data_IF_571964994023
#
_entry.id   IF_571964994023
#
_cell.length_a   1.000
_cell.length_b   1.000
_cell.length_c   1.000
_cell.angle_alpha   90.00
_cell.angle_beta   90.00
_cell.angle_gamma   90.00
#
_symmetry.space_group_name_H-M   'P 1'
#
loop_
_entity.id
_entity.type
_entity.pdbx_description
1 polymer ?
#
# COMPACT_ATOMS: atom_id res chain seq x y z
N UNK A 1 -10.48 24.62 18.03
CA UNK A 1 -11.73 25.42 17.80
C UNK A 1 -12.05 26.74 17.74
N UNK A 2 -12.54 26.70 16.27
CA UNK A 2 -13.27 28.28 16.13
C UNK A 2 -14.55 28.64 15.70
N UNK A 3 -14.91 29.62 15.41
CA UNK A 3 -15.56 30.24 14.95
C UNK A 3 -16.01 31.37 13.82
N UNK A 4 -15.86 31.15 12.65
CA UNK A 4 -15.58 31.90 11.91
C UNK A 4 -16.72 31.99 10.37
N UNK A 5 -17.42 32.50 10.51
CA UNK A 5 -18.42 32.68 9.63
C UNK A 5 -18.19 32.93 8.05
N UNK A 6 -18.70 32.27 6.52
CA UNK A 6 -18.21 32.64 5.54
C UNK A 6 -18.40 33.94 5.05
N UNK A 7 -19.76 34.23 5.86
CA UNK A 7 -20.02 35.83 5.20
C UNK A 7 -18.67 36.96 5.68
N UNK A 8 -18.36 36.58 7.06
CA UNK A 8 -17.50 37.87 7.81
C UNK A 8 -16.05 37.53 7.23
N UNK A 9 -15.64 36.47 6.86
CA UNK A 9 -14.38 36.10 6.27
C UNK A 9 -13.51 36.83 5.02
N UNK A 10 -13.83 38.19 4.75
CA UNK A 10 -13.21 38.94 4.12
C UNK A 10 -11.78 38.92 3.95
N UNK A 11 -10.94 38.52 4.35
CA UNK A 11 -9.48 38.52 4.02
C UNK A 11 -9.40 36.90 3.80
N UNK A 12 -10.05 35.91 3.55
CA UNK A 12 -9.70 34.32 3.68
C UNK A 12 -9.14 33.63 4.79
N UNK A 13 -9.02 34.56 6.05
CA UNK A 13 -8.49 34.28 7.46
C UNK A 13 -8.85 32.61 7.63
N UNK A 14 -10.32 32.26 7.32
CA UNK A 14 -10.74 30.97 7.49
C UNK A 14 -9.85 29.75 6.74
N UNK A 15 -9.68 30.24 5.44
CA UNK A 15 -9.04 29.51 4.23
C UNK A 15 -7.27 29.41 4.73
N UNK A 16 -6.65 30.73 4.83
CA UNK A 16 -5.18 30.42 5.67
C UNK A 16 -5.72 29.86 6.99
N UNK A 17 -6.20 29.59 8.09
CA UNK A 17 -6.12 29.23 9.63
C UNK A 17 -6.20 27.30 8.35
N UNK A 18 -7.13 26.94 8.19
CA UNK A 18 -7.35 25.46 7.50
C UNK A 18 -5.94 24.96 6.85
N UNK A 19 -5.86 25.98 5.80
CA UNK A 19 -4.50 25.53 5.24
C UNK A 19 -3.18 25.10 6.18
N UNK A 20 -2.89 26.21 7.41
CA UNK A 20 -1.74 26.18 7.74
C UNK A 20 -2.30 24.70 9.04
N UNK A 21 -3.29 24.77 9.60
CA UNK A 21 -4.00 23.66 10.37
C UNK A 21 -3.73 22.17 9.42
N UNK A 22 -3.74 22.09 7.97
CA UNK A 22 -3.64 21.25 7.24
C UNK A 22 -2.44 20.64 7.13
N UNK A 23 -1.34 21.47 7.00
CA UNK A 23 0.19 21.92 6.78
C UNK A 23 0.78 20.89 7.74
N UNK A 24 0.60 21.39 8.83
CA UNK A 24 0.69 20.82 10.00
C UNK A 24 -0.24 19.05 10.75
N UNK A 25 -0.57 18.58 9.45
CA UNK A 25 -1.15 16.87 9.94
C UNK A 25 -2.14 17.51 10.90
N UNK A 26 -3.26 18.82 11.20
CA UNK A 26 -4.08 18.89 12.08
C UNK A 26 -5.01 17.61 11.61
N UNK A 27 -5.96 17.19 12.51
CA UNK A 27 -7.09 16.28 12.39
C UNK A 27 -8.32 17.37 12.37
N UNK A 28 -9.01 16.95 11.27
CA UNK A 28 -10.44 17.50 11.20
C UNK A 28 -11.36 16.83 12.07
N UNK A 29 -11.78 17.12 13.15
CA UNK A 29 -13.07 16.52 14.11
C UNK A 29 -14.29 16.93 13.73
N UNK A 30 -14.93 18.38 13.56
CA UNK A 30 -15.66 18.76 12.52
C UNK A 30 -15.53 20.02 12.01
N UNK A 31 -16.43 20.83 11.12
CA UNK A 31 -16.04 21.54 10.17
C UNK A 31 -14.75 22.95 11.01
N UNK A 32 -15.36 23.25 12.06
CA UNK A 32 -14.43 24.17 12.72
C UNK A 32 -13.51 23.55 14.05
N UNK A 33 -13.55 22.43 14.16
CA UNK A 33 -13.23 21.50 15.20
C UNK A 33 -11.65 20.78 14.96
N UNK A 34 -10.56 20.76 15.57
CA UNK A 34 -9.10 20.22 14.84
C UNK A 34 -8.68 19.95 16.05
N UNK A 35 -7.95 18.62 15.75
CA UNK A 35 -6.77 18.08 16.90
C UNK A 35 -5.45 18.63 16.30
N UNK A 36 -4.83 18.89 17.01
CA UNK A 36 -3.44 19.38 17.11
C UNK A 36 -2.26 18.73 17.98
N UNK A 37 -1.38 17.99 17.49
CA UNK A 37 -0.26 17.88 18.40
C UNK A 37 0.91 19.28 19.11
N UNK A 38 0.94 19.90 18.23
CA UNK A 38 1.59 21.26 18.66
C UNK A 38 1.15 22.47 18.06
N UNK A 39 1.28 23.61 18.42
CA UNK A 39 0.91 24.96 17.92
C UNK A 39 2.17 25.23 17.36
N UNK A 40 3.32 24.83 16.08
CA UNK A 40 4.31 25.84 15.51
C UNK A 40 3.76 27.37 15.08
N UNK A 41 5.07 28.20 15.10
CA UNK A 41 5.06 29.79 14.81
C UNK A 41 4.22 30.10 14.40
N UNK A 42 4.16 29.87 12.73
CA UNK A 42 3.09 29.45 11.53
C UNK A 42 2.00 29.76 12.12
N UNK A 43 1.29 29.04 12.73
CA UNK A 43 0.01 28.94 13.46
C UNK A 43 -0.76 29.63 14.28
N UNK A 44 0.58 29.61 14.96
CA UNK A 44 0.54 30.59 16.00
C UNK A 44 -0.16 32.42 15.37
N UNK A 45 0.84 32.70 14.57
CA UNK A 45 0.95 33.85 13.92
C UNK A 45 -0.59 33.82 13.35
N UNK A 46 -1.28 33.22 12.31
CA UNK A 46 -2.87 33.07 11.96
C UNK A 46 -3.82 32.91 13.15
N UNK A 47 -3.91 32.17 14.34
CA UNK A 47 -4.31 32.14 15.37
C UNK A 47 -4.55 33.83 15.87
N UNK A 48 -3.67 34.16 16.09
CA UNK A 48 -3.14 35.57 16.30
C UNK A 48 -4.14 36.74 15.63
N UNK A 49 -3.80 37.11 14.81
CA UNK A 49 -4.55 37.90 13.38
C UNK A 49 -6.10 37.10 13.76
N UNK A 50 -6.11 35.83 13.78
CA UNK A 50 -7.78 35.74 13.94
C UNK A 50 -8.65 36.54 15.20
N UNK A 51 -7.48 36.58 16.49
CA UNK A 51 -7.77 36.62 17.44
C UNK A 51 -7.74 38.51 17.47
N UNK A 52 -6.96 38.72 16.58
CA UNK A 52 -6.98 40.55 16.62
C UNK A 52 -8.14 40.73 15.72
N UNK A 53 -8.92 40.17 14.48
CA UNK A 53 -9.89 40.12 13.84
C UNK A 53 -11.11 40.21 14.54
N UNK A 54 -11.03 40.11 15.82
CA UNK A 54 -12.29 39.46 16.51
C UNK A 54 -12.74 38.11 16.20
N UNK A 55 -12.48 37.30 15.72
CA UNK A 55 -12.97 35.62 15.69
C UNK A 55 -12.60 34.86 17.24
N UNK A 56 -14.04 34.30 17.59
CA UNK A 56 -13.80 33.72 18.30
C UNK A 56 -12.96 32.34 18.21
N UNK A 57 -11.91 31.88 18.93
CA UNK A 57 -10.96 30.85 18.95
C UNK A 57 -10.50 30.35 20.57
N UNK A 58 -11.31 29.04 20.36
CA UNK A 58 -10.89 28.24 21.66
C UNK A 58 -9.95 27.02 21.53
N UNK A 59 -8.69 27.30 22.63
CA UNK A 59 -8.06 26.20 22.31
C UNK A 59 -7.87 25.93 23.61
N UNK A 60 -7.86 24.60 23.82
CA UNK A 60 -7.84 23.59 24.88
C UNK A 60 -7.08 22.50 24.67
N UNK A 61 -6.32 22.09 25.85
CA UNK A 61 -5.39 20.98 26.19
C UNK A 61 -6.34 20.15 25.68
N UNK A 62 -5.93 18.97 25.02
CA UNK A 62 -6.48 17.58 25.35
C UNK A 62 -5.28 16.62 25.68
N UNK A 63 -5.44 16.21 26.71
CA UNK A 63 -4.95 15.06 27.31
C UNK A 63 -5.81 13.80 26.97
N UNK A 64 -5.83 13.13 25.67
CA UNK A 64 -6.12 11.73 25.67
C UNK A 64 -6.11 10.88 27.12
N UNK A 65 -7.50 10.63 27.14
CA UNK A 65 -7.09 9.73 28.64
C UNK A 65 -6.34 8.80 28.12
N UNK A 66 -5.83 8.13 28.57
CA UNK A 66 -4.36 7.14 28.07
C UNK A 66 -5.37 5.55 28.33
N UNK A 67 -5.08 5.25 27.13
CA UNK A 67 -6.05 4.29 26.72
C UNK A 67 -5.88 3.27 27.50
N UNK A 68 -5.25 3.29 29.03
CA UNK A 68 -4.97 2.36 30.07
C UNK A 68 -4.31 3.00 31.37
N UNK A 69 -4.99 3.75 32.44
CA UNK A 69 -3.69 3.83 33.15
C UNK A 69 -2.52 2.45 33.72
N UNK A 70 -3.30 1.52 32.72
CA UNK A 70 -3.04 -0.11 33.24
C UNK A 70 -1.54 -0.70 32.63
N UNK A 71 -1.31 0.28 31.65
CA UNK A 71 -0.36 -0.02 30.39
C UNK A 71 1.08 0.81 31.62
N UNK A 72 0.67 1.54 32.77
CA UNK A 72 2.26 1.64 33.55
C UNK A 72 2.35 0.97 35.03
N UNK A 73 0.95 0.08 35.30
CA UNK A 73 1.29 -0.74 36.82
C UNK A 73 2.28 -1.41 35.76
N UNK A 74 3.34 -1.83 36.44
CA UNK A 74 4.59 -2.86 36.13
C UNK A 74 4.60 -4.27 37.12
N UNK A 75 3.07 -3.87 37.16
CA UNK A 75 2.42 -5.20 37.81
C UNK A 75 1.53 -5.77 36.53
N UNK A 76 1.09 -5.36 35.37
CA UNK A 76 -0.13 -6.22 34.52
C UNK A 76 0.63 -7.00 34.08
N UNK A 77 0.04 -8.32 33.97
CA UNK A 77 0.11 -9.21 33.35
C UNK A 77 0.41 -9.21 31.57
N UNK A 78 1.18 -9.64 30.45
CA UNK A 78 1.41 -9.79 29.30
C UNK A 78 0.09 -10.26 28.62
N UNK A 79 -0.71 -11.33 29.73
CA UNK A 79 -1.83 -11.80 29.36
C UNK A 79 -3.00 -10.75 28.85
N UNK A 80 -2.81 -9.36 29.60
CA UNK A 80 -4.48 -8.83 30.08
C UNK A 80 -3.81 -7.64 28.73
N UNK A 81 -2.96 -7.30 28.00
CA UNK A 81 -2.56 -6.82 26.95
C UNK A 81 -3.07 -7.04 25.71
N UNK A 82 -3.70 -5.81 25.16
CA UNK A 82 -4.22 -6.37 23.75
C UNK A 82 -3.48 -5.84 22.96
N UNK A 83 -2.75 -6.28 21.59
CA UNK A 83 -1.72 -5.70 20.90
C UNK A 83 -2.00 -5.63 19.73
N UNK A 84 -1.92 -5.32 19.27
CA UNK A 84 -2.25 -4.64 17.53
C UNK A 84 -0.84 -5.40 16.48
N UNK A 85 -1.12 -5.95 15.57
CA UNK A 85 -0.34 -6.91 14.96
C UNK A 85 -0.28 -6.05 13.40
N UNK A 86 0.57 -5.32 12.88
CA UNK A 86 0.43 -4.89 11.54
C UNK A 86 1.36 -5.85 10.98
N UNK A 87 0.68 -6.86 9.50
CA UNK A 87 1.67 -7.63 8.83
C UNK A 87 1.87 -6.89 7.60
N UNK A 88 3.13 -6.48 7.49
CA UNK A 88 3.46 -6.16 5.88
C UNK A 88 4.56 -6.91 4.96
N UNK A 89 3.98 -6.58 3.54
CA UNK A 89 4.77 -7.57 3.00
C UNK A 89 3.96 -8.97 2.47
N UNK A 90 4.27 -9.71 1.61
CA UNK A 90 3.42 -10.86 1.09
C UNK A 90 4.52 -11.93 2.03
N UNK A 91 6.19 -11.74 1.75
CA UNK A 91 7.36 -12.40 2.34
C UNK A 91 6.74 -12.42 3.74
N UNK A 92 6.41 -11.87 4.74
CA UNK A 92 5.85 -12.10 6.23
C UNK A 92 5.14 -13.19 6.43
N UNK A 93 4.63 -13.20 5.63
CA UNK A 93 3.41 -14.33 5.19
C UNK A 93 3.82 -15.69 4.64
N UNK A 94 4.36 -15.76 3.81
CA UNK A 94 5.40 -16.76 2.68
C UNK A 94 6.51 -17.52 3.45
N UNK A 95 7.29 -17.05 4.19
CA UNK A 95 8.14 -17.05 4.65
C UNK A 95 7.27 -17.53 6.53
N UNK A 96 6.27 -18.22 6.68
CA UNK A 96 6.05 -18.67 7.56
C UNK A 96 5.59 -17.62 8.85
N UNK A 97 6.81 -16.42 9.08
CA UNK A 97 6.84 -15.39 9.62
C UNK A 97 5.64 -15.33 10.93
N UNK A 98 4.73 -14.92 9.78
CA UNK A 98 3.15 -14.51 10.57
C UNK A 98 2.43 -15.54 11.12
N UNK A 99 2.51 -16.86 10.26
CA UNK A 99 2.34 -18.25 11.68
C UNK A 99 3.09 -18.49 12.51
N UNK A 100 3.91 -18.06 12.59
CA UNK A 100 5.33 -18.47 13.77
C UNK A 100 4.73 -17.65 15.31
N UNK A 101 4.98 -16.31 14.52
CA UNK A 101 4.27 -15.44 15.63
C UNK A 101 3.33 -15.38 16.26
N UNK A 102 1.91 -15.26 15.71
CA UNK A 102 0.51 -15.49 16.09
C UNK A 102 0.83 -16.81 16.82
N UNK A 103 1.40 -18.18 16.54
CA UNK A 103 1.52 -19.15 16.90
C UNK A 103 1.64 -19.05 18.60
N UNK A 104 3.06 -18.39 18.54
CA UNK A 104 3.69 -17.53 19.89
C UNK A 104 2.65 -16.92 20.60
N UNK A 105 1.91 -15.59 20.08
CA UNK A 105 1.35 -14.84 20.95
C UNK A 105 0.00 -16.31 21.59
N UNK A 106 -0.79 -17.12 20.69
CA UNK A 106 -1.15 -17.95 21.41
C UNK A 106 -0.82 -18.75 22.28
N UNK A 107 0.20 -19.34 22.38
CA UNK A 107 0.96 -20.36 23.13
C UNK A 107 1.13 -19.40 24.81
N UNK A 108 1.54 -18.01 24.43
CA UNK A 108 1.68 -17.18 25.30
C UNK A 108 0.57 -16.78 25.99
N UNK A 109 -1.05 -17.13 25.97
CA UNK A 109 -2.41 -16.35 25.95
C UNK A 109 -2.69 -15.26 25.66
N UNK A 110 -1.60 -14.73 24.64
CA UNK A 110 -1.70 -13.21 24.66
C UNK A 110 -3.01 -12.85 23.95
N UNK A 111 -3.94 -11.30 24.05
CA UNK A 111 -4.62 -11.19 23.23
C UNK A 111 -4.40 -10.28 21.91
N UNK A 112 -4.72 -10.59 21.20
CA UNK A 112 -4.17 -9.67 19.59
C UNK A 112 -5.10 -9.28 18.56
N UNK A 113 -5.46 -8.04 17.87
CA UNK A 113 -5.94 -7.70 16.64
C UNK A 113 -4.88 -7.87 15.43
N UNK A 114 -4.49 -8.56 14.81
CA UNK A 114 -3.86 -9.02 13.27
C UNK A 114 -4.65 -8.65 12.36
N UNK A 115 -3.57 -7.45 11.49
CA UNK A 115 -4.66 -6.67 10.27
C UNK A 115 -3.10 -6.37 9.17
N UNK A 116 -3.82 -6.65 7.82
CA UNK A 116 -2.83 -6.61 6.54
C UNK A 116 -2.45 -5.52 6.75
N UNK A 117 -1.16 -4.86 6.26
CA UNK A 117 -0.96 -3.40 5.86
C UNK A 117 0.06 -3.83 4.32
N UNK A 118 -0.85 -3.22 3.25
CA UNK A 118 -0.90 -3.29 1.87
C UNK A 118 -1.77 -4.23 1.30
N UNK A 119 -1.85 -4.52 -0.26
CA UNK A 119 -3.02 -5.28 -1.19
C UNK A 119 -2.30 -6.60 -1.53
N UNK A 120 -0.88 -6.56 -1.58
CA UNK A 120 -0.01 -7.81 -1.83
C UNK A 120 0.00 -8.72 -1.30
N UNK A 121 0.53 -8.70 0.20
CA UNK A 121 0.51 -9.67 1.41
C UNK A 121 -1.33 -10.51 1.36
N UNK A 122 -2.29 -10.03 0.79
CA UNK A 122 -3.91 -10.81 0.76
C UNK A 122 -3.60 -11.98 -0.01
N UNK A 123 -2.79 -12.08 -1.03
CA UNK A 123 -2.88 -13.71 -1.33
C UNK A 123 -2.19 -14.43 -0.76
N UNK A 124 -1.31 -13.95 0.15
CA UNK A 124 -0.44 -14.99 0.66
C UNK A 124 -0.93 -15.34 1.93
N UNK A 125 -1.96 -14.64 2.53
CA UNK A 125 -2.63 -14.63 4.10
C UNK A 125 -3.40 -15.86 3.73
N UNK A 126 -4.09 -15.80 2.54
CA UNK A 126 -5.18 -17.04 1.90
C UNK A 126 -4.64 -18.04 1.65
N UNK A 127 -3.09 -18.02 0.95
CA UNK A 127 -2.73 -18.90 0.40
C UNK A 127 -1.94 -20.27 1.90
N UNK A 128 -2.04 -19.35 3.09
CA UNK A 128 -1.57 -20.04 4.29
C UNK A 128 -2.37 -20.70 4.94
N UNK A 129 -3.95 -20.10 4.89
CA UNK A 129 -4.80 -19.90 5.62
C UNK A 129 -5.25 -19.47 6.84
N UNK A 130 -4.68 -18.09 6.74
CA UNK A 130 -4.25 -17.34 7.84
C UNK A 130 -5.75 -15.92 7.67
N UNK A 131 -6.45 -16.15 7.02
CA UNK A 131 -7.49 -15.11 6.27
C UNK A 131 -8.71 -14.91 7.74
N UNK A 132 -8.83 -16.18 8.97
CA UNK A 132 -9.40 -16.11 10.06
C UNK A 132 -9.01 -15.55 11.00
N UNK A 133 -7.72 -15.65 11.22
CA UNK A 133 -6.75 -14.94 12.20
C UNK A 133 -6.20 -13.07 11.62
N UNK A 134 -5.98 -12.88 10.54
CA UNK A 134 -5.55 -11.50 10.37
C UNK A 134 -6.75 -10.99 9.26
N UNK A 135 -6.98 -10.00 9.95
CA UNK A 135 -8.04 -9.19 8.88
C UNK A 135 -7.39 -8.57 8.00
N UNK A 136 -7.96 -8.85 6.48
CA UNK A 136 -7.50 -8.52 5.39
C UNK A 136 -8.49 -7.29 4.42
N UNK A 137 -9.85 -7.41 4.84
CA UNK A 137 -11.25 -6.96 4.36
C UNK A 137 -10.98 -5.90 3.51
N UNK A 138 -10.12 -4.57 4.40
CA UNK A 138 -9.67 -3.50 3.81
C UNK A 138 -8.19 -3.78 3.19
N UNK A 139 -7.81 -2.40 1.80
CA UNK A 139 -7.00 -1.88 1.42
C UNK A 139 -5.88 -0.86 2.73
N UNK A 140 -5.89 -1.32 4.02
CA UNK A 140 -5.10 -0.26 4.39
C UNK A 140 -3.98 -0.20 4.01
N UNK A 141 -2.90 1.15 3.87
CA UNK A 141 -1.58 1.32 4.07
C UNK A 141 -1.22 0.93 5.52
N UNK A 142 0.00 0.55 5.77
CA UNK A 142 0.72 0.04 6.84
C UNK A 142 0.37 0.93 8.41
N UNK A 143 0.42 2.25 7.84
CA UNK A 143 0.34 3.63 8.35
C UNK A 143 -1.43 3.84 9.26
N UNK A 144 -2.28 3.44 8.05
CA UNK A 144 -3.84 3.66 8.05
C UNK A 144 -4.17 1.94 8.92
N UNK A 145 -3.36 1.25 8.52
CA UNK A 145 -3.42 0.00 9.77
C UNK A 145 -3.10 0.38 11.34
N UNK A 146 -2.35 1.25 11.44
CA UNK A 146 -1.79 1.51 12.89
C UNK A 146 -2.80 2.54 13.33
N UNK A 147 -3.35 3.43 12.29
CA UNK A 147 -4.37 4.41 12.86
C UNK A 147 -5.51 3.48 13.11
N UNK A 148 -6.11 2.90 12.68
CA UNK A 148 -7.36 1.54 12.51
C UNK A 148 -7.23 0.78 14.28
N UNK A 149 -5.82 0.48 14.64
CA UNK A 149 -5.61 -0.32 16.20
C UNK A 149 -5.42 0.11 17.06
N UNK A 150 -4.77 2.19 16.66
CA UNK A 150 -5.26 3.06 17.47
C UNK A 150 -7.03 3.51 18.16
N UNK A 151 -7.25 3.17 16.97
CA UNK A 151 -9.14 3.50 17.28
C UNK A 151 -9.81 2.35 17.90
N UNK A 152 -9.14 1.18 18.31
CA UNK A 152 -9.80 -0.17 18.62
C UNK A 152 -8.85 -0.20 20.19
N UNK A 153 -8.15 0.92 20.74
CA UNK A 153 -7.42 0.64 22.05
C UNK A 153 -6.27 -0.49 22.42
N UNK A 154 -5.73 -0.62 21.25
CA UNK A 154 -4.31 -0.98 21.59
C UNK A 154 -3.33 -0.85 22.68
N UNK A 155 -3.23 -1.52 23.18
CA UNK A 155 -2.09 -1.33 24.05
C UNK A 155 -1.02 -1.08 23.64
N UNK A 156 -0.48 -1.74 22.91
CA UNK A 156 0.96 -2.01 21.49
C UNK A 156 0.82 -2.57 20.65
N UNK A 157 2.03 -1.83 19.80
CA UNK A 157 1.60 -2.40 18.00
C UNK A 157 2.85 -2.74 17.95
N UNK A 158 2.89 -4.23 17.33
CA UNK A 158 3.30 -4.55 16.67
C UNK A 158 3.55 -4.50 14.77
N UNK A 159 4.65 -3.61 14.36
CA UNK A 159 5.11 -3.84 12.73
C UNK A 159 5.55 -4.83 12.09
N UNK A 160 5.39 -5.97 11.75
CA UNK A 160 5.81 -6.87 11.74
C UNK A 160 6.24 -6.85 9.74
N UNK A 161 7.68 -6.81 9.65
CA UNK A 161 8.24 -6.46 8.25
C UNK A 161 9.03 -7.67 7.96
N UNK A 162 9.52 -7.63 6.48
CA UNK A 162 10.43 -8.51 6.02
C UNK A 162 11.05 -7.44 4.84
N UNK A 163 12.05 -6.67 4.85
CA UNK A 163 12.89 -5.72 4.50
C UNK A 163 14.39 -6.40 3.78
N UNK A 164 14.43 -5.69 2.46
CA UNK A 164 14.88 -7.17 1.51
C UNK A 164 16.68 -6.52 2.24
N UNK A 165 16.95 -5.06 3.22
CA UNK A 165 18.24 -4.97 4.43
C UNK A 165 17.68 -4.10 4.99
N UNK A 166 18.60 -4.59 5.96
CA UNK A 166 18.23 -3.33 7.52
C UNK A 166 18.33 -2.22 7.07
N UNK A 167 18.88 -1.03 6.04
CA UNK A 167 18.73 -0.16 5.93
C UNK A 167 17.15 -0.05 5.48
N UNK A 168 16.48 -0.87 4.34
CA UNK A 168 15.28 -0.53 4.03
C UNK A 168 14.14 -0.73 4.75
N UNK A 169 14.58 -1.86 6.08
CA UNK A 169 13.54 -2.17 6.93
C UNK A 169 13.15 -0.91 7.82
N UNK A 170 14.27 -0.11 8.21
CA UNK A 170 14.39 0.81 8.86
C UNK A 170 13.56 2.18 8.26
N UNK A 171 13.95 2.49 6.93
CA UNK A 171 13.94 3.25 6.69
C UNK A 171 11.81 2.92 5.86
N UNK A 172 11.55 2.00 5.97
CA UNK A 172 10.59 1.42 5.75
C UNK A 172 9.51 2.05 7.31
N UNK A 173 9.65 1.16 8.36
CA UNK A 173 9.29 1.88 9.66
C UNK A 173 9.43 3.42 10.15
N UNK A 174 10.21 4.03 9.50
CA UNK A 174 10.43 4.88 10.08
C UNK A 174 8.65 6.05 9.40
N UNK A 175 8.74 5.81 7.87
CA UNK A 175 7.74 6.23 6.84
C UNK A 175 6.44 5.46 7.72
N UNK A 176 6.53 4.61 7.70
CA UNK A 176 5.07 4.07 8.35
C UNK A 176 4.78 4.84 9.76
N UNK A 177 5.66 4.79 10.74
CA UNK A 177 5.32 5.77 11.76
C UNK A 177 4.97 7.20 11.69
N UNK A 178 6.30 7.58 10.92
CA UNK A 178 5.78 9.46 10.31
C UNK A 178 4.35 9.64 9.23
N UNK A 179 4.16 8.62 8.80
CA UNK A 179 2.21 8.86 8.19
C UNK A 179 1.20 8.13 8.83
N UNK A 180 1.74 7.81 10.17
CA UNK A 180 0.37 7.72 11.17
C UNK A 180 -0.27 8.78 11.26
N UNK A 181 -1.29 9.22 11.02
CA UNK A 181 -1.86 10.57 11.81
C UNK A 181 -2.60 10.26 13.27
N UNK A 182 -2.68 9.59 13.50
CA UNK A 182 -3.13 9.41 15.57
C UNK A 182 -1.72 9.09 15.45
N UNK A 183 -0.72 8.54 15.69
CA UNK A 183 0.26 8.08 16.67
C UNK A 183 0.77 9.15 17.15
N UNK A 184 1.30 10.49 16.48
CA UNK A 184 1.09 11.71 17.29
C UNK A 184 0.74 12.12 18.39
N UNK A 185 -0.66 11.77 18.42
CA UNK A 185 -1.76 12.05 19.76
C UNK A 185 -1.56 11.32 20.09
N UNK A 186 -1.76 9.52 20.22
CA UNK A 186 -1.93 8.62 20.93
C UNK A 186 -0.59 7.73 21.16
N UNK A 187 -0.29 8.34 22.51
CA UNK A 187 0.75 7.60 23.00
C UNK A 187 1.19 6.02 23.07
N UNK A 188 0.67 5.23 21.98
CA UNK A 188 0.67 4.25 21.96
C UNK A 188 1.92 3.59 21.87
N UNK A 189 2.51 2.61 22.29
CA UNK A 189 4.06 2.13 22.02
C UNK A 189 4.02 1.73 20.82
N UNK A 190 4.91 1.72 19.70
CA UNK A 190 5.53 0.84 18.59
C UNK A 190 6.67 0.45 18.66
N UNK A 191 6.19 -1.00 18.29
CA UNK A 191 7.93 -2.19 18.40
C UNK A 191 7.90 -2.59 16.53
N UNK A 192 8.95 -2.30 16.14
CA UNK A 192 9.15 -2.74 14.73
C UNK A 192 9.44 -4.21 14.97
N UNK A 193 8.99 -5.15 14.03
CA UNK A 193 9.97 -6.38 14.24
C UNK A 193 10.42 -6.89 12.87
N UNK A 194 11.60 -7.11 12.07
CA UNK A 194 12.17 -7.22 10.49
C UNK A 194 13.24 -8.28 10.51
N UNK A 195 12.97 -8.72 9.57
CA UNK A 195 13.91 -9.67 9.27
C UNK A 195 13.68 -10.95 10.17
N UNK A 196 12.93 -11.26 10.66
CA UNK A 196 13.39 -12.55 11.88
C UNK A 196 13.55 -14.09 10.88
N UNK A 197 13.90 -14.11 9.55
CA UNK A 197 14.46 -14.79 8.82
C UNK A 197 15.93 -14.70 8.33
N UNK A 198 16.34 -14.00 8.95
CA UNK A 198 17.81 -13.24 8.81
C UNK A 198 18.74 -12.83 9.92
N UNK A 199 20.25 -13.31 9.72
CA UNK A 199 20.98 -13.40 10.66
C UNK A 199 21.08 -11.98 11.22
N UNK A 200 20.93 -10.34 10.66
CA UNK A 200 20.72 -9.53 10.74
C UNK A 200 18.80 -8.71 11.19
N UNK A 201 18.84 -9.51 11.65
CA UNK A 201 17.51 -9.67 12.69
C UNK A 201 17.05 -8.55 13.43
N UNK A 202 15.98 -7.78 13.38
CA UNK A 202 16.02 -6.49 14.32
C UNK A 202 14.81 -6.49 14.95
N UNK A 203 15.19 -5.33 16.25
CA UNK A 203 13.69 -4.50 16.99
C UNK A 203 13.67 -3.20 16.57
N UNK A 204 12.95 -2.36 16.84
CA UNK A 204 13.07 -1.24 17.20
C UNK A 204 12.13 -0.43 17.89
N UNK A 205 12.15 0.52 18.95
CA UNK A 205 11.20 1.44 19.64
C UNK A 205 11.03 2.07 18.91
N UNK A 206 9.98 2.58 18.40
CA UNK A 206 9.88 3.72 17.24
C UNK A 206 9.51 5.40 18.27
N UNK A 207 8.76 5.08 19.29
CA UNK A 207 8.15 6.35 19.85
C UNK A 207 8.26 6.11 21.37
N UNK A 208 7.65 4.79 21.94
CA UNK A 208 7.63 4.61 23.75
C UNK A 208 8.28 3.26 24.00
N UNK A 209 8.84 3.07 24.78
CA UNK A 209 9.66 1.85 25.56
C UNK A 209 7.84 0.55 26.10
N UNK A 210 8.01 -0.31 26.23
CA UNK A 210 7.15 -1.49 26.63
C UNK A 210 7.82 -2.70 27.18
N UNK A 211 8.48 -2.22 28.29
CA UNK A 211 10.38 -3.61 28.62
C UNK A 211 9.19 -4.94 28.78
N UNK A 212 7.98 -5.04 29.31
CA UNK A 212 7.40 -6.40 29.75
C UNK A 212 7.53 -7.23 28.19
N UNK A 213 6.63 -6.66 27.25
CA UNK A 213 6.70 -7.29 25.93
C UNK A 213 7.65 -6.96 25.11
N UNK A 214 9.14 -6.07 25.80
CA UNK A 214 10.54 -5.96 24.81
C UNK A 214 10.93 -7.48 25.64
N UNK A 215 11.01 -7.24 26.87
CA UNK A 215 11.56 -8.76 27.62
C UNK A 215 10.80 -10.25 26.87
N UNK A 216 9.69 -10.32 26.44
CA UNK A 216 8.92 -11.69 26.14
C UNK A 216 9.88 -11.63 24.60
N UNK A 217 9.84 -10.97 23.67
CA UNK A 217 10.15 -10.58 22.70
C UNK A 217 11.80 -11.02 22.69
N UNK A 218 13.05 -10.75 23.29
CA UNK A 218 13.75 -11.21 23.33
C UNK A 218 13.99 -13.08 24.12
N UNK A 219 13.18 -13.06 25.00
CA UNK A 219 13.19 -14.65 25.00
C UNK A 219 12.60 -15.56 24.24
N UNK A 220 11.89 -14.98 23.65
CA UNK A 220 11.31 -15.58 22.18
C UNK A 220 11.79 -15.61 20.97
N UNK A 221 12.25 -14.58 20.83
CA UNK A 221 13.12 -14.21 19.39
C UNK A 221 14.41 -13.94 19.44
N UNK A 222 15.23 -13.99 20.74
CA UNK A 222 16.86 -13.80 20.88
C UNK A 222 17.09 -12.40 20.43
N UNK A 223 16.14 -11.19 20.28
CA UNK A 223 16.32 -10.12 19.15
C UNK A 223 17.29 -8.79 19.95
N UNK A 224 18.39 -7.78 19.19
CA UNK A 224 18.73 -7.05 20.00
C UNK A 224 17.50 -5.99 19.09
N UNK A 225 17.43 -5.58 20.35
CA UNK A 225 17.35 -3.90 20.41
C UNK A 225 18.13 -2.54 19.67
N UNK A 226 18.18 -2.45 18.46
CA UNK A 226 18.57 -1.64 17.68
C UNK A 226 18.04 0.37 17.47
N UNK A 227 19.02 1.32 17.83
CA UNK A 227 18.52 2.43 17.52
C UNK A 227 18.90 2.81 16.14
N UNK A 228 17.77 3.41 15.44
CA UNK A 228 17.94 3.63 14.32
C UNK A 228 18.80 4.76 13.98
N UNK A 229 18.95 4.84 12.47
CA UNK A 229 20.07 5.40 12.02
C UNK A 229 19.00 7.31 11.94
N UNK A 230 19.95 8.47 12.11
CA UNK A 230 19.13 9.65 12.25
C UNK A 230 18.81 9.54 10.43
N UNK A 231 17.81 10.20 10.29
CA UNK A 231 16.97 10.82 9.13
C UNK A 231 18.08 11.38 8.27
N UNK A 232 17.77 11.33 6.97
CA UNK A 232 18.93 11.38 5.93
C UNK A 232 17.75 12.56 4.70
N UNK A 233 18.65 13.16 4.31
CA UNK A 233 18.04 14.06 3.53
C UNK A 233 17.15 13.37 2.39
N UNK A 234 16.09 13.28 1.74
CA UNK A 234 15.32 12.98 0.72
C UNK A 234 15.18 14.00 -0.39
N UNK A 235 15.23 15.22 -0.36
CA UNK A 235 15.58 16.09 -1.51
C UNK A 235 16.79 17.02 -1.89
N UNK A 236 17.19 17.46 -2.79
CA UNK A 236 18.01 18.65 -3.43
C UNK A 236 17.09 19.14 -3.94
N UNK A 237 16.74 20.26 -3.81
CA UNK A 237 16.59 21.92 -4.76
C UNK A 237 17.22 22.80 -5.18
N UNK A 238 17.75 22.56 -6.76
CA UNK A 238 18.21 23.74 -7.27
C UNK A 238 17.80 24.47 -8.19
N UNK A 239 17.38 25.76 -8.00
CA UNK A 239 16.74 26.60 -8.95
C UNK A 239 15.20 25.86 -8.97
N UNK A 240 14.71 25.48 -10.24
CA UNK A 240 13.01 24.89 -10.81
C UNK A 240 13.84 23.53 -11.02
N UNK A 241 14.87 23.11 -10.49
CA UNK A 241 14.95 21.22 -10.57
C UNK A 241 14.52 20.67 -9.30
N UNK A 242 14.42 19.66 -9.02
CA UNK A 242 14.28 19.07 -7.77
C UNK A 242 14.69 17.15 -8.10
N UNK A 243 15.08 17.08 -7.33
CA UNK A 243 16.43 16.00 -7.00
C UNK A 243 15.56 15.06 -5.76
N UNK A 244 14.84 13.91 -6.12
CA UNK A 244 14.37 12.93 -5.01
C UNK A 244 15.77 11.70 -4.71
N UNK A 245 16.21 11.70 -3.30
CA UNK A 245 17.14 10.70 -3.18
C UNK A 245 16.33 9.67 -3.13
N UNK A 246 16.70 8.20 -3.53
CA UNK A 246 16.14 6.89 -2.89
C UNK A 246 17.30 6.11 -2.78
N UNK A 247 17.94 5.70 -1.32
CA UNK A 247 18.53 5.03 -0.84
C UNK A 247 17.90 3.44 -0.24
N UNK A 248 18.85 2.69 0.18
CA UNK A 248 18.55 1.32 0.38
C UNK A 248 17.86 0.41 -0.48
N UNK A 249 18.21 1.00 -2.03
CA UNK A 249 17.23 0.61 -3.34
C UNK A 249 18.53 -0.83 -3.62
N UNK A 250 18.24 -1.50 -4.38
CA UNK A 250 18.98 -2.94 -4.24
C UNK A 250 18.91 -3.02 -6.25
N UNK A 251 20.50 -3.13 -6.95
CA UNK A 251 20.64 -3.01 -8.06
C UNK A 251 19.56 -4.69 -8.88
N UNK A 252 19.38 -3.80 -10.07
CA UNK A 252 18.04 -4.14 -10.64
C UNK A 252 16.92 -4.27 -10.07
N UNK A 253 16.25 -3.43 -9.24
CA UNK A 253 14.96 -3.09 -9.07
C UNK A 253 14.37 -2.88 -9.91
N UNK A 254 13.37 -2.19 -9.91
CA UNK A 254 12.46 -1.70 -10.95
C UNK A 254 11.74 -0.47 -10.26
N UNK A 255 12.38 0.93 -11.01
CA UNK A 255 11.82 2.14 -10.46
C UNK A 255 10.43 2.32 -10.70
N UNK A 256 9.43 2.33 -9.77
CA UNK A 256 7.77 2.96 -10.12
C UNK A 256 8.13 4.04 -9.05
N UNK A 257 7.23 4.66 -10.04
CA UNK A 257 6.91 6.72 -9.81
C UNK A 257 5.25 6.23 -9.72
N UNK A 258 4.37 6.49 -8.83
CA UNK A 258 2.72 6.50 -8.71
C UNK A 258 2.34 5.20 -9.42
N UNK A 259 3.27 3.88 -9.60
CA UNK A 259 3.18 3.01 -9.63
C UNK A 259 2.79 2.61 -11.56
N UNK A 260 3.75 3.79 -11.82
CA UNK A 260 4.79 3.51 -13.68
C UNK A 260 5.91 3.25 -13.41
N UNK A 261 6.69 2.16 -14.08
CA UNK A 261 8.16 1.63 -14.10
C UNK A 261 8.49 2.88 -15.21
N UNK A 262 9.26 3.68 -14.50
CA UNK A 262 10.38 4.73 -14.98
C UNK A 262 11.53 4.39 -15.11
N UNK A 263 11.75 3.62 -14.71
CA UNK A 263 13.49 3.08 -14.91
C UNK A 263 13.92 1.57 -13.99
N UNK A 264 15.31 1.51 -14.48
CA UNK A 264 15.49 0.61 -12.91
C UNK A 264 17.11 1.14 -12.30
N UNK A 265 17.09 0.05 -11.42
CA UNK A 265 18.43 0.72 -10.24
C UNK A 265 19.32 -0.11 -10.82
N UNK A 266 20.95 0.91 -11.02
CA UNK A 266 21.94 0.48 -11.13
C UNK A 266 23.24 0.51 -10.10
N UNK A 267 22.58 1.05 -8.91
CA UNK A 267 23.55 1.72 -7.67
C UNK A 267 22.85 1.31 -6.33
N UNK A 268 23.34 1.36 -5.73
CA UNK A 268 22.77 1.42 -4.14
C UNK A 268 22.28 2.91 -3.46
N UNK A 269 22.29 4.14 -4.34
CA UNK A 269 22.01 5.42 -4.47
C UNK A 269 21.37 5.44 -5.67
N UNK A 270 20.31 6.19 -5.74
CA UNK A 270 19.20 6.94 -7.28
C UNK A 270 19.34 8.09 -6.68
N UNK A 271 19.39 8.99 -7.51
CA UNK A 271 18.88 10.32 -7.74
C UNK A 271 17.66 10.83 -8.58
N UNK A 272 16.11 10.39 -8.75
CA UNK A 272 15.39 10.96 -9.49
C UNK A 272 14.98 12.49 -10.09
N UNK A 273 15.70 12.75 -10.80
CA UNK A 273 15.73 14.40 -11.36
C UNK A 273 14.67 14.92 -11.93
N UNK A 274 13.62 15.42 -11.19
CA UNK A 274 12.67 16.64 -12.19
C UNK A 274 12.91 18.31 -12.72
N UNK A 275 12.63 18.53 -13.53
CA UNK A 275 12.72 19.98 -14.05
C UNK A 275 11.37 20.66 -14.32
N UNK A 276 10.95 21.17 -13.94
CA UNK A 276 9.24 21.96 -14.10
C UNK A 276 8.29 20.61 -14.68
N UNK A 277 8.63 19.87 -12.83
CA UNK A 277 7.68 18.76 -12.69
C UNK A 277 7.91 17.57 -13.96
N UNK A 278 8.95 17.63 -14.97
CA UNK A 278 8.82 16.56 -15.57
C UNK A 278 10.43 15.76 -15.08
N UNK A 279 10.15 14.73 -15.41
CA UNK A 279 11.50 13.61 -14.74
C UNK A 279 12.26 13.84 -16.01
N UNK A 280 13.73 14.34 -16.11
CA UNK A 280 15.13 14.74 -16.85
C UNK A 280 15.59 13.50 -16.97
N UNK A 281 15.93 12.99 -15.62
CA UNK A 281 17.33 11.87 -15.43
C UNK A 281 16.90 11.47 -14.04
N UNK A 282 17.16 10.11 -14.49
CA UNK A 282 17.82 9.39 -13.27
C UNK A 282 19.07 8.60 -12.42
N UNK A 283 19.51 9.58 -12.11
CA UNK A 283 21.13 9.03 -11.75
C UNK A 283 21.23 8.03 -10.56
N UNK A 284 22.30 7.14 -10.86
CA UNK A 284 21.97 5.85 -10.33
C UNK A 284 20.98 4.62 -10.74
N UNK A 285 19.89 4.89 -11.82
CA UNK A 285 19.56 4.06 -12.28
C UNK A 285 19.92 4.29 -14.20
N UNK A 286 18.81 3.14 -14.66
CA UNK A 286 18.58 3.27 -16.05
C UNK A 286 16.96 3.91 -16.13
N UNK A 287 17.23 5.36 -16.97
CA UNK A 287 15.78 5.27 -17.19
C UNK A 287 14.95 4.77 -18.28
N UNK A 288 13.94 4.94 -18.35
CA UNK A 288 13.30 4.20 -18.89
C UNK A 288 12.01 5.12 -19.77
N UNK A 289 12.26 5.87 -21.10
CA UNK A 289 12.28 6.83 -21.48
C UNK A 289 10.41 6.54 -22.01
N UNK A 290 9.92 5.07 -22.23
CA UNK A 290 8.60 4.90 -22.36
C UNK A 290 7.70 5.85 -21.08
N UNK A 291 8.09 4.69 -19.91
CA UNK A 291 8.04 4.99 -18.75
C UNK A 291 7.94 6.22 -17.95
N UNK A 292 8.61 7.37 -18.71
CA UNK A 292 8.38 8.61 -17.97
C UNK A 292 7.22 8.95 -18.94
N UNK A 293 7.81 9.12 -19.66
CA UNK A 293 6.38 9.92 -21.37
C UNK A 293 4.92 9.07 -20.28
N UNK A 294 4.67 7.63 -20.20
CA UNK A 294 3.45 7.51 -19.68
C UNK A 294 3.02 7.97 -18.29
N UNK A 295 4.32 8.24 -18.00
CA UNK A 295 4.23 9.07 -16.34
C UNK A 295 3.63 10.99 -16.37
N UNK A 296 4.33 11.07 -17.22
CA UNK A 296 3.89 12.59 -17.64
C UNK A 296 4.63 13.83 -16.01
N UNK A 297 3.69 15.08 -16.28
CA UNK A 297 4.22 15.77 -15.43
C UNK A 297 3.75 15.15 -13.99
N UNK A 298 4.89 15.59 -12.77
CA UNK A 298 4.45 14.88 -11.37
C UNK A 298 5.63 16.41 -10.46
N UNK A 299 4.53 16.08 -9.29
CA UNK A 299 5.02 16.47 -8.03
C UNK A 299 6.12 15.55 -7.94
N UNK A 300 7.65 15.48 -7.77
CA UNK A 300 8.31 14.45 -7.19
C UNK A 300 8.68 14.46 -5.72
N UNK A 301 7.94 15.19 -5.12
CA UNK A 301 8.07 15.90 -3.55
C UNK A 301 7.14 15.26 -3.07
N UNK A 302 5.97 15.13 -3.62
CA UNK A 302 4.80 13.83 -2.98
C UNK A 302 4.76 12.54 -3.57
N UNK A 303 5.48 12.32 -4.53
CA UNK A 303 4.83 11.28 -5.49
C UNK A 303 4.92 10.23 -4.64
N UNK A 304 4.12 8.92 -4.43
CA UNK A 304 4.69 7.89 -4.20
C UNK A 304 5.50 6.91 -5.20
N UNK A 305 7.28 6.68 -4.77
CA UNK A 305 8.14 6.08 -5.21
C UNK A 305 8.82 4.83 -4.50
N UNK A 306 8.59 3.80 -5.47
CA UNK A 306 8.66 2.58 -4.50
C UNK A 306 9.97 1.95 -5.82
N UNK A 307 10.72 0.99 -5.06
CA UNK A 307 11.56 0.31 -5.69
C UNK A 307 11.73 -1.54 -5.15
N UNK A 308 11.15 -1.87 -6.48
CA UNK A 308 11.14 -3.58 -6.27
C UNK A 308 11.44 -4.55 -7.91
N UNK A 309 12.10 -5.40 -7.20
CA UNK A 309 12.67 -6.37 -8.20
C UNK A 309 11.31 -7.04 -9.10
N UNK A 310 10.47 -7.52 -8.23
CA UNK A 310 9.03 -8.69 -8.09
C UNK A 310 7.88 -8.22 -6.99
N UNK A 311 6.62 -8.23 -7.09
CA UNK A 311 5.84 -7.96 -5.94
C UNK A 311 5.43 -9.01 -5.37
N UNK A 312 6.29 -10.27 -5.92
CA UNK A 312 6.24 -11.52 -5.14
C UNK A 312 7.65 -12.45 -5.48
N UNK A 313 8.58 -12.23 -4.04
CA UNK A 313 9.79 -12.31 -4.37
C UNK A 313 9.92 -14.07 -4.23
N UNK A 314 9.37 -14.46 -3.08
CA UNK A 314 9.04 -16.22 -2.83
C UNK A 314 8.00 -16.71 -3.56
N UNK A 315 8.57 -17.61 -4.54
CA UNK A 315 7.49 -18.39 -5.28
C UNK A 315 6.73 -19.42 -3.81
N UNK A 316 5.59 -19.43 -3.25
CA UNK A 316 4.88 -20.66 -2.97
C UNK A 316 4.42 -21.62 -3.76
N UNK A 317 4.62 -23.12 -3.61
CA UNK A 317 3.98 -23.96 -4.79
C UNK A 317 2.78 -24.47 -4.19
N UNK A 318 1.84 -23.64 -2.75
CA UNK A 318 0.30 -23.95 -2.88
C UNK A 318 0.02 -23.00 -3.00
N UNK A 319 -0.26 -23.11 -4.25
CA UNK A 319 -1.40 -21.80 -4.75
C UNK A 319 -3.25 -22.55 -4.32
N UNK A 320 -4.22 -22.34 -2.74
CA UNK A 320 -5.23 -22.56 -2.67
C UNK A 320 -6.71 -22.15 -3.46
N UNK A 321 -6.79 -23.16 -4.08
CA UNK A 321 -8.34 -22.70 -4.66
C UNK A 321 -9.40 -22.67 -3.23
N UNK A 322 -10.22 -20.90 -3.62
CA UNK A 322 -11.41 -21.05 -2.72
C UNK A 322 -12.52 -21.55 -3.02
N UNK A 323 -13.03 -22.32 -2.32
CA UNK A 323 -14.52 -22.38 -2.61
C UNK A 323 -15.64 -21.38 -3.41
N UNK A 324 -15.70 -21.57 -4.65
CA UNK A 324 -16.80 -20.24 -5.52
C UNK A 324 -18.06 -20.13 -5.05
N UNK A 325 -18.29 -19.35 -4.42
CA UNK A 325 -20.01 -19.31 -4.36
C UNK A 325 -20.63 -19.64 -5.10
N UNK A 326 -21.73 -21.01 -5.01
CA UNK A 326 -22.08 -21.54 -5.73
C UNK A 326 -23.13 -21.07 -7.00
N UNK A 327 -23.52 -19.69 -6.82
CA UNK A 327 -24.06 -19.27 -7.88
C UNK A 327 -23.80 -18.04 -8.78
N UNK A 328 -23.57 -18.75 -10.23
CA UNK A 328 -23.15 -17.72 -11.27
C UNK A 328 -23.93 -16.51 -11.64
N UNK A 329 -23.66 -15.35 -11.48
CA UNK A 329 -24.56 -14.36 -12.12
C UNK A 329 -24.50 -13.72 -13.30
N UNK A 330 -23.43 -14.48 -13.78
CA UNK A 330 -22.93 -14.02 -14.94
C UNK A 330 -22.91 -12.63 -15.57
N UNK A 331 -21.65 -11.95 -14.19
CA UNK A 331 -21.35 -10.95 -14.23
C UNK A 331 -19.79 -10.64 -14.60
N UNK A 332 -19.19 -9.69 -15.93
CA UNK A 332 -18.41 -9.56 -15.99
C UNK A 332 -17.67 -8.31 -15.49
N UNK A 333 -15.98 -8.22 -15.28
CA UNK A 333 -15.89 -6.60 -15.15
C UNK A 333 -14.59 -6.37 -15.54
N UNK A 334 -15.02 -5.15 -16.02
CA UNK A 334 -13.68 -4.57 -16.91
C UNK A 334 -12.21 -3.61 -15.90
N UNK A 335 -11.28 -3.92 -15.81
CA UNK A 335 -9.94 -3.53 -15.06
C UNK A 335 -9.38 -2.75 -16.41
N UNK A 336 -8.39 -1.77 -15.94
CA UNK A 336 -6.93 -1.19 -15.82
C UNK A 336 -6.15 -1.70 -14.70
N UNK A 337 -6.76 -1.94 -13.43
CA UNK A 337 -6.10 -1.74 -12.70
C UNK A 337 -5.57 -3.02 -11.62
N UNK A 338 -5.23 -3.89 -11.24
CA UNK A 338 -4.83 -5.36 -10.77
C UNK A 338 -4.98 -5.03 -9.29
N UNK A 339 -4.56 -4.22 -8.74
CA UNK A 339 -4.98 -4.21 -7.08
C UNK A 339 -6.41 -4.29 -6.38
N UNK A 340 -7.46 -3.76 -7.77
CA UNK A 340 -8.87 -4.01 -6.98
C UNK A 340 -9.23 -4.83 -7.34
N UNK A 341 -8.72 -6.37 -8.33
CA UNK A 341 -9.62 -6.88 -8.69
C UNK A 341 -10.15 -8.23 -7.64
N UNK A 342 -8.89 -8.17 -6.56
CA UNK A 342 -9.84 -9.24 -4.87
C UNK A 342 -11.12 -8.36 -4.55
N UNK A 343 -11.26 -7.22 -4.82
CA UNK A 343 -12.34 -7.33 -3.76
C UNK A 343 -13.60 -7.57 -4.36
N UNK A 344 -13.72 -7.93 -5.44
CA UNK A 344 -14.36 -8.00 -6.85
C UNK A 344 -14.69 -9.52 -7.07
N UNK A 345 -13.28 -10.46 -6.90
CA UNK A 345 -13.08 -11.42 -7.52
C UNK A 345 -14.17 -12.87 -6.80
N UNK A 346 -14.90 -12.52 -5.75
CA UNK A 346 -15.79 -13.26 -5.36
C UNK A 346 -17.26 -12.74 -6.02
N UNK A 347 -17.39 -11.32 -6.58
CA UNK A 347 -18.89 -10.77 -7.33
C UNK A 347 -18.65 -11.21 -8.49
N UNK A 348 -17.73 -11.60 -9.28
CA UNK A 348 -17.58 -11.37 -10.59
C UNK A 348 -17.64 -13.02 -11.17
N UNK A 349 -17.63 -13.24 -12.17
CA UNK A 349 -18.24 -14.69 -12.89
C UNK A 349 -16.94 -15.00 -14.34
N UNK A 350 -16.31 -13.48 -14.62
CA UNK A 350 -15.37 -13.25 -15.79
C UNK A 350 -14.98 -12.13 -15.61
N UNK A 351 -13.59 -11.94 -15.26
CA UNK A 351 -12.90 -10.47 -15.94
C UNK A 351 -12.49 -10.06 -16.99
N UNK A 352 -12.33 -8.67 -17.44
CA UNK A 352 -11.95 -8.56 -18.74
C UNK A 352 -10.88 -7.30 -18.32
N UNK A 353 -9.50 -7.61 -18.51
CA UNK A 353 -8.57 -6.85 -18.01
C UNK A 353 -7.70 -6.33 -19.35
N UNK A 354 -7.31 -4.90 -18.99
CA UNK A 354 -6.45 -4.26 -20.30
C UNK A 354 -4.89 -3.99 -19.78
N UNK A 355 -3.97 -4.77 -20.47
CA UNK A 355 -2.35 -4.22 -19.83
C UNK A 355 -1.88 -5.23 -19.11
N UNK A 356 -0.45 -5.73 -19.32
CA UNK A 356 -0.01 -6.83 -19.29
C UNK A 356 -0.04 -7.07 -17.58
N UNK A 357 0.81 -6.10 -17.10
CA UNK A 357 0.96 -6.20 -15.54
C UNK A 357 -0.20 -6.35 -14.73
N UNK A 358 -1.73 -5.39 -15.05
CA UNK A 358 -2.70 -5.73 -14.28
C UNK A 358 -3.23 -7.26 -14.90
N UNK A 359 -3.45 -7.46 -16.72
CA UNK A 359 -3.37 -8.89 -16.71
C UNK A 359 -2.95 -10.20 -15.99
N UNK A 360 -1.36 -10.37 -15.59
CA UNK A 360 -0.85 -10.83 -14.91
C UNK A 360 -1.10 -11.28 -13.46
N UNK A 361 -1.45 -9.79 -12.65
CA UNK A 361 -1.99 -9.61 -11.17
C UNK A 361 -2.85 -10.11 -11.02
N UNK A 362 -4.11 -9.61 -12.14
CA UNK A 362 -5.31 -9.93 -11.94
C UNK A 362 -5.31 -11.86 -12.32
N UNK A 363 -4.91 -12.43 -13.15
CA UNK A 363 -4.66 -13.63 -13.44
C UNK A 363 -4.18 -14.96 -11.83
N UNK A 364 -3.30 -14.21 -11.49
CA UNK A 364 -2.48 -14.56 -10.72
C UNK A 364 -3.44 -14.47 -8.82
N UNK A 365 -4.66 -13.23 -8.78
CA UNK A 365 -5.61 -13.42 -8.04
C UNK A 365 -6.72 -14.65 -8.44
N UNK A 366 -7.43 -14.60 -9.81
CA UNK A 366 -8.33 -14.91 -10.29
C UNK A 366 -8.10 -16.77 -10.19
N UNK A 367 -6.57 -17.34 -10.35
CA UNK A 367 -6.37 -18.18 -10.02
C UNK A 367 -6.69 -19.28 -8.80
N UNK A 368 -6.67 -18.28 -7.71
CA UNK A 368 -7.39 -18.56 -6.43
C UNK A 368 -9.22 -18.44 -6.45
N UNK A 369 -9.46 -17.76 -7.36
CA UNK A 369 -10.83 -17.82 -7.08
C UNK A 369 -11.73 -18.92 -8.54
N UNK A 370 -11.47 -19.24 -9.25
CA UNK A 370 -11.20 -19.93 -10.19
C UNK A 370 -12.02 -19.56 -11.15
N UNK A 371 -11.83 -18.15 -11.39
CA UNK A 371 -12.34 -17.05 -12.48
C UNK A 371 -11.55 -17.04 -13.59
N UNK A 372 -12.94 -17.38 -15.17
CA UNK A 372 -11.82 -16.71 -15.69
C UNK A 372 -11.48 -15.54 -16.08
N UNK A 373 -10.69 -15.46 -16.64
CA UNK A 373 -10.27 -13.84 -17.27
C UNK A 373 -9.48 -13.66 -18.98
N UNK A 374 -10.37 -12.66 -19.27
CA UNK A 374 -10.01 -12.21 -20.78
C UNK A 374 -8.85 -10.89 -20.94
N UNK A 375 -7.86 -11.66 -20.85
CA UNK A 375 -6.89 -10.66 -21.29
C UNK A 375 -6.53 -9.68 -22.85
N UNK A 376 -6.03 -8.23 -22.60
CA UNK A 376 -6.02 -7.49 -23.58
C UNK A 376 -4.53 -7.19 -23.39
N UNK A 377 -3.22 -8.08 -24.46
CA UNK A 377 -2.05 -7.29 -23.65
C UNK A 377 -1.48 -6.99 -25.03
N UNK A 378 -0.35 -6.04 -25.00
CA UNK A 378 0.61 -5.95 -26.07
C UNK A 378 1.92 -6.06 -25.98
N UNK A 379 2.30 -7.18 -24.92
CA UNK A 379 3.63 -7.81 -24.80
C UNK A 379 4.87 -6.60 -24.00
N UNK A 380 4.19 -5.56 -23.29
CA UNK A 380 5.15 -4.77 -22.84
C UNK A 380 5.52 -4.79 -21.24
N UNK A 381 5.35 -6.08 -21.56
CA UNK A 381 5.30 -6.41 -19.61
C UNK A 381 6.29 -5.74 -18.71
N UNK A 382 6.10 -4.47 -18.12
CA UNK A 382 6.66 -4.11 -17.14
C UNK A 382 7.42 -5.67 -15.83
N UNK A 383 7.05 -6.50 -15.85
CA UNK A 383 7.43 -8.01 -14.68
C UNK A 383 7.84 -7.62 -13.45
N UNK A 384 6.47 -6.44 -13.36
CA UNK A 384 5.94 -6.23 -11.68
C UNK A 384 5.42 -7.50 -10.95
N UNK A 385 5.24 -8.40 -11.49
CA UNK A 385 4.40 -9.54 -10.57
C UNK A 385 5.96 -10.34 -10.39
N UNK A 386 6.73 -11.12 -11.51
CA UNK A 386 7.93 -12.05 -11.84
C UNK A 386 8.86 -11.43 -12.70
N UNK A 387 9.86 -11.98 -12.54
CA UNK A 387 11.01 -11.35 -13.02
C UNK A 387 11.18 -11.85 -14.73
N UNK A 388 10.81 -12.63 -14.97
CA UNK A 388 10.14 -13.11 -16.37
C UNK A 388 8.78 -13.30 -16.69
N UNK A 389 7.80 -12.37 -17.04
CA UNK A 389 6.56 -12.80 -17.30
C UNK A 389 6.19 -13.24 -18.93
N UNK A 390 6.20 -14.39 -19.62
CA UNK A 390 5.63 -14.59 -20.89
C UNK A 390 3.89 -14.55 -21.23
N UNK A 391 3.60 -15.22 -22.02
CA UNK A 391 2.56 -15.49 -22.50
C UNK A 391 2.36 -17.22 -21.96
N UNK A 392 3.09 -17.85 -22.02
CA UNK A 392 3.21 -19.43 -21.69
C UNK A 392 3.19 -19.22 -20.42
N UNK A 393 3.68 -18.58 -19.45
CA UNK A 393 3.66 -18.55 -17.71
C UNK A 393 1.79 -18.20 -17.81
N UNK A 394 1.80 -17.17 -18.60
CA UNK A 394 0.50 -17.00 -17.91
C UNK A 394 -0.32 -17.47 -18.16
N UNK A 395 -0.50 -18.32 -18.81
CA UNK A 395 -1.59 -19.46 -19.84
C UNK A 395 -1.58 -20.68 -18.43
N UNK A 396 0.09 -21.05 -17.86
CA UNK A 396 0.37 -22.04 -16.76
C UNK A 396 -0.44 -21.67 -15.62
N UNK A 397 -0.99 -20.06 -15.37
CA UNK A 397 -1.40 -19.88 -13.85
C UNK A 397 -2.67 -19.18 -14.30
N UNK A 398 -3.08 -19.04 -15.52
CA UNK A 398 -4.70 -19.14 -15.63
C UNK A 398 -6.08 -20.03 -15.69
N UNK A 399 -7.00 -19.54 -14.94
CA UNK A 399 -7.90 -20.46 -14.66
C UNK A 399 -8.76 -21.03 -15.89
N UNK A 400 -9.38 -21.98 -15.98
CA UNK A 400 -10.07 -22.77 -16.91
C UNK A 400 -10.94 -21.58 -17.91
N UNK A 401 -11.01 -21.72 -19.19
CA UNK A 401 -11.98 -20.87 -19.93
C UNK A 401 -11.31 -19.16 -20.16
N UNK A 402 -10.35 -19.16 -19.37
CA UNK A 402 -9.18 -17.57 -20.17
C UNK A 402 -9.35 -17.28 -21.26
N UNK A 403 -8.64 -16.09 -21.38
CA UNK A 403 -8.46 -16.28 -23.10
C UNK A 403 -7.30 -14.73 -22.78
N UNK A 404 -6.36 -14.90 -23.84
CA UNK A 404 -5.39 -13.85 -23.98
C UNK A 404 -5.44 -13.56 -25.57
N UNK A 405 -5.68 -12.21 -25.45
CA UNK A 405 -4.98 -11.53 -26.34
C UNK A 405 -3.90 -10.51 -26.75
N UNK A 406 -2.69 -10.74 -27.50
CA UNK A 406 -1.97 -10.33 -27.70
C UNK A 406 -1.75 -9.42 -28.95
N UNK A 407 -1.95 -7.98 -28.78
CA UNK A 407 -2.28 -6.88 -29.94
C UNK A 407 -0.98 -6.61 -30.33
N UNK A 408 -0.46 -5.49 -31.07
CA UNK A 408 0.21 -5.00 -31.90
C UNK A 408 0.77 -3.86 -30.73
N UNK A 409 1.68 -3.85 -30.40
CA UNK A 409 2.60 -3.01 -29.12
C UNK A 409 1.70 -1.60 -29.23
N UNK A 410 1.50 -1.19 -28.08
CA UNK A 410 0.51 0.32 -27.67
C UNK A 410 -0.71 0.24 -27.82
N UNK A 411 -1.20 -0.58 -28.31
CA UNK A 411 -2.94 -0.72 -28.79
C UNK A 411 -3.74 -1.50 -27.82
N UNK A 412 -3.03 -2.08 -26.52
CA UNK A 412 -3.87 -2.43 -25.49
C UNK A 412 -4.92 -1.76 -25.22
N UNK A 413 -4.76 -0.35 -24.76
CA UNK A 413 -5.65 0.53 -24.66
C UNK A 413 -6.26 1.26 -25.42
N UNK A 414 -5.80 1.17 -26.63
CA UNK A 414 -6.54 1.24 -27.41
C UNK A 414 -8.31 0.06 -27.97
N UNK A 415 -7.39 -1.16 -28.18
CA UNK A 415 -8.43 -2.08 -27.80
C UNK A 415 -9.70 -1.70 -26.41
N UNK A 416 -8.99 -1.56 -25.21
CA UNK A 416 -9.24 -1.23 -23.82
C UNK A 416 -10.91 -0.28 -23.99
N UNK A 417 -10.22 0.83 -24.69
CA UNK A 417 -11.42 2.02 -25.15
C UNK A 417 -12.68 1.46 -25.57
N UNK A 418 -12.40 0.55 -26.92
CA UNK A 418 -13.27 0.36 -27.69
C UNK A 418 -14.04 -0.62 -26.68
N UNK A 419 -13.52 -1.66 -26.21
CA UNK A 419 -14.27 -2.83 -25.13
C UNK A 419 -15.32 -1.69 -24.29
N UNK A 420 -14.43 -1.13 -23.58
CA UNK A 420 -15.68 -0.02 -22.79
C UNK A 420 -16.59 0.63 -23.24
N UNK A 421 -16.43 1.13 -24.55
CA UNK A 421 -17.68 1.79 -25.50
C UNK A 421 -18.41 1.53 -25.69
N UNK A 422 -17.81 0.23 -26.65
CA UNK A 422 -19.03 -0.39 -26.94
C UNK A 422 -19.56 -1.84 -26.20
N UNK A 423 -19.15 -2.82 -25.51
CA UNK A 423 -19.50 -3.50 -24.87
C UNK A 423 -20.07 -3.53 -23.27
N UNK A 424 -19.06 -2.92 -22.28
CA UNK A 424 -18.77 -1.85 -21.28
C UNK A 424 -20.14 -1.04 -21.54
N UNK A 425 -20.45 -0.09 -22.19
CA UNK A 425 -21.25 0.80 -22.24
C UNK A 425 -20.62 1.89 -20.94
N UNK A 426 -19.34 2.22 -21.20
CA UNK A 426 -18.73 3.24 -19.92
C UNK A 426 -19.29 2.43 -18.36
N UNK A 427 -19.48 1.35 -18.52
CA UNK A 427 -20.19 1.01 -16.99
C UNK A 427 -18.56 0.01 -16.75
N UNK A 428 -18.05 -0.15 -15.36
CA UNK A 428 -17.19 -0.99 -14.77
C UNK A 428 -17.43 -2.58 -14.71
N UNK A 429 -19.32 -2.65 -14.61
CA UNK A 429 -19.49 -4.12 -14.56
C UNK A 429 -20.79 -4.73 -15.36
N UNK A 430 -20.91 -5.70 -16.07
CA UNK A 430 -21.69 -6.00 -16.79
C UNK A 430 -22.85 -7.19 -16.64
N UNK A 431 -23.58 -7.54 -17.08
CA UNK A 431 -24.41 -9.02 -17.46
C UNK A 431 -24.05 -9.26 -18.82
N UNK A 432 -23.95 -10.45 -18.91
CA UNK A 432 -23.61 -11.74 -20.15
C UNK A 432 -24.20 -12.89 -19.78
N UNK A 433 -24.96 -12.91 -21.35
CA UNK A 433 -25.95 -14.47 -21.87
C UNK A 433 -24.50 -15.38 -21.52
N UNK A 434 -23.64 -15.80 -22.64
CA UNK A 434 -22.82 -16.72 -22.34
C UNK A 434 -21.18 -15.99 -22.80
N UNK A 435 -20.56 -16.83 -22.04
CA UNK A 435 -18.75 -16.28 -21.86
C UNK A 435 -18.32 -16.33 -23.19
N UNK A 436 -18.90 -17.26 -24.14
CA UNK A 436 -18.27 -17.20 -25.34
C UNK A 436 -18.54 -16.48 -26.61
N UNK A 437 -19.70 -16.10 -26.24
CA UNK A 437 -20.25 -14.92 -27.03
C UNK A 437 -19.68 -13.31 -26.38
N UNK A 438 -19.20 -13.37 -24.91
CA UNK A 438 -18.50 -12.50 -24.57
C UNK A 438 -17.25 -12.15 -25.32
N UNK A 439 -15.91 -13.45 -25.24
CA UNK A 439 -15.15 -13.89 -25.90
C UNK A 439 -15.28 -12.98 -27.63
N UNK A 440 -16.16 -13.86 -28.58
CA UNK A 440 -16.14 -13.82 -29.61
C UNK A 440 -16.37 -11.94 -29.64
N UNK A 441 -17.34 -11.42 -29.28
CA UNK A 441 -17.53 -9.89 -29.50
C UNK A 441 -16.29 -9.39 -28.82
N UNK A 442 -15.11 -9.79 -28.01
CA UNK A 442 -13.80 -9.18 -27.43
C UNK A 442 -13.16 -9.05 -28.64
N UNK A 443 -13.22 -10.78 -29.08
CA UNK A 443 -12.33 -10.62 -30.25
C UNK A 443 -12.12 -10.18 -31.54
N UNK A 444 -13.85 -9.38 -31.77
CA UNK A 444 -14.24 -8.83 -32.65
C UNK A 444 -13.52 -7.30 -33.01
N UNK A 445 -13.76 -6.83 -31.81
CA UNK A 445 -12.75 -5.05 -31.57
C UNK A 445 -11.55 -5.45 -31.27
N UNK A 446 -10.43 -6.42 -31.81
CA UNK A 446 -9.71 -6.22 -31.58
C UNK A 446 -8.86 -6.70 -32.86
N UNK A 447 -9.44 -7.67 -33.58
CA UNK A 447 -9.33 -7.92 -35.24
C UNK A 447 -8.39 -7.19 -35.72
N UNK A 448 -8.67 -5.87 -35.66
CA UNK A 448 -7.46 -5.45 -36.91
C UNK A 448 -5.98 -4.99 -35.69
N UNK A 449 -5.81 -5.03 -34.75
CA UNK A 449 -4.87 -4.79 -33.86
C UNK A 449 -4.10 -6.18 -33.33
N UNK A 450 -5.15 -7.28 -33.85
CA UNK A 450 -4.84 -8.48 -33.07
C UNK A 450 -3.11 -9.18 -34.18
N UNK A 451 -2.52 -9.68 -32.38
CA UNK A 451 -1.06 -10.85 -33.29
C UNK A 451 -1.72 -12.42 -32.94
N UNK A 452 -1.60 -12.86 -31.90
CA UNK A 452 -2.11 -13.84 -31.23
C UNK A 452 -3.37 -14.15 -30.58
N UNK A 453 -3.69 -15.29 -30.33
CA UNK A 453 -4.60 -15.43 -29.09
C UNK A 453 -4.54 -16.36 -28.34
N UNK A 454 -4.22 -16.73 -27.36
CA UNK A 454 -4.02 -18.14 -26.61
C UNK A 454 -4.94 -18.98 -25.27
N UNK A 455 -5.26 -19.50 -25.43
CA UNK A 455 -6.57 -19.75 -24.23
C UNK A 455 -6.17 -20.88 -23.57
N UNK A 456 -6.83 -21.00 -22.35
CA UNK A 456 -6.89 -22.23 -21.57
C UNK A 456 -8.08 -23.11 -21.21
#
# INVERSE_FOLDING_TARGET
MYEISGKKDIHGLRMRLIYTLRKQNAIQLMRSTWLISAIEPNLQAIIDECIYQGYPILITEWSPLYLQEHIRDKDASLAELHIGVVIHSPEVTELGITKEFISRLDKGGLQYHAILGGVMGRLAILDTKLEEKVFINHPYKPSEAIDYLIKRNMDLIILLNQGITQESGIEFGRQVVENSKLLSFFQVPIIQLDRLQNVDAFMICWNHDHLLFQNWLKENYHLDTIKPSPKQELFKVEGDSLTRILRAVQKNDKILVNGVVIGEVTSNIVEIIAKSNIIIDIKGGRKNPHGVEKLGPIDLKNARITTLKSLRRVHTSSQRKISAPKKRTNTAMLTWRGEKVYYHADKIDCLVSIGDDTTFISTEILSRFSRPIIGIIDGDADGILYEETSLSQLIEIAPDKSLFILVKPEYDDVVGRLIEKQIFKNRVKIKYSRLSELKERILALSEDYLIETSSR
#
